data_IF_811561363258
#
_entry.id   IF_811561363258
#
_cell.length_a   1.000
_cell.length_b   1.000
_cell.length_c   1.000
_cell.angle_alpha   90.00
_cell.angle_beta   90.00
_cell.angle_gamma   90.00
#
_symmetry.space_group_name_H-M   'P 1'
#
loop_
_entity.id
_entity.type
_entity.pdbx_description
1 polymer ?
#
# COMPACT_ATOMS: atom_id res chain seq x y z
N UNK A 1 32.56 -19.35 -20.65
CA UNK A 1 31.21 -18.75 -20.95
C UNK A 1 31.14 -17.76 -20.31
N UNK A 2 31.23 -16.45 -20.75
CA UNK A 2 31.27 -15.12 -20.21
C UNK A 2 29.57 -14.89 -20.75
N UNK A 3 28.49 -14.68 -19.52
CA UNK A 3 27.38 -14.02 -20.14
C UNK A 3 27.14 -12.78 -20.54
N UNK A 4 27.10 -12.35 -21.85
CA UNK A 4 26.74 -11.04 -22.36
C UNK A 4 25.79 -10.03 -21.77
N UNK A 5 25.45 -10.01 -20.76
CA UNK A 5 24.46 -8.51 -20.38
C UNK A 5 24.22 -7.86 -20.97
N UNK A 6 23.17 -8.01 -21.47
CA UNK A 6 23.20 -6.58 -22.49
C UNK A 6 22.80 -5.02 -21.82
N UNK A 7 23.47 -4.32 -21.95
CA UNK A 7 23.26 -3.12 -21.37
C UNK A 7 22.34 -1.81 -22.24
N UNK A 8 21.36 -1.87 -21.99
CA UNK A 8 20.50 -0.78 -22.55
C UNK A 8 21.01 0.53 -22.47
N UNK A 9 21.09 1.53 -23.30
CA UNK A 9 21.19 2.58 -23.72
C UNK A 9 20.92 3.97 -22.48
N UNK A 10 22.02 3.94 -21.55
CA UNK A 10 21.44 5.25 -20.45
C UNK A 10 21.34 6.07 -20.91
N UNK A 11 19.81 6.22 -21.37
CA UNK A 11 19.75 8.16 -21.16
C UNK A 11 20.44 8.66 -20.87
N UNK A 12 20.57 9.90 -21.14
CA UNK A 12 21.12 11.07 -20.48
C UNK A 12 20.33 11.56 -19.31
N UNK A 13 20.82 11.58 -18.19
CA UNK A 13 19.78 12.17 -16.53
C UNK A 13 19.67 13.13 -16.65
N UNK A 14 18.15 13.63 -16.90
CA UNK A 14 17.32 14.72 -16.62
C UNK A 14 17.83 15.46 -15.77
N UNK A 15 18.19 16.46 -15.70
CA UNK A 15 18.52 17.56 -14.39
C UNK A 15 17.56 17.06 -13.51
N UNK A 16 17.59 17.06 -12.22
CA UNK A 16 16.70 17.09 -10.87
C UNK A 16 16.18 18.48 -11.21
N UNK A 17 14.45 18.78 -11.34
CA UNK A 17 14.30 19.87 -10.80
C UNK A 17 14.22 20.33 -9.94
N UNK A 18 14.36 21.57 -9.43
CA UNK A 18 14.36 21.71 -7.58
C UNK A 18 13.23 21.64 -6.85
N UNK A 19 12.93 21.10 -5.78
CA UNK A 19 11.90 20.88 -5.15
C UNK A 19 10.97 22.36 -4.93
N UNK A 20 11.66 23.54 -5.46
CA UNK A 20 11.12 25.43 -5.28
C UNK A 20 10.73 25.08 -6.90
N UNK A 21 10.85 24.34 -7.53
CA UNK A 21 10.38 24.67 -8.68
C UNK A 21 8.96 23.99 -8.90
N UNK A 22 8.28 22.88 -7.93
CA UNK A 22 6.89 22.43 -8.10
C UNK A 22 5.99 23.37 -8.00
N UNK A 23 5.27 23.70 -8.63
CA UNK A 23 3.86 24.08 -8.49
C UNK A 23 3.08 23.81 -7.54
N UNK A 24 3.01 24.62 -6.44
CA UNK A 24 2.70 24.94 -5.24
C UNK A 24 1.26 23.90 -4.83
N UNK A 25 0.17 24.26 -6.48
CA UNK A 25 -0.88 23.36 -6.08
C UNK A 25 -0.41 22.20 -6.72
N UNK A 26 -0.01 21.31 -7.36
CA UNK A 26 -0.32 20.12 -7.50
C UNK A 26 0.82 19.43 -6.09
N UNK A 27 1.71 20.27 -5.13
CA UNK A 27 2.15 19.77 -3.94
C UNK A 27 1.05 19.53 -3.20
N UNK A 28 0.42 21.11 -3.29
CA UNK A 28 -1.04 20.36 -1.85
C UNK A 28 -2.09 19.99 -2.63
N UNK A 29 -2.21 19.29 -3.91
CA UNK A 29 -3.16 18.20 -4.63
C UNK A 29 -2.46 17.08 -3.94
N UNK A 30 -1.39 16.77 -4.38
CA UNK A 30 -0.23 15.48 -3.91
C UNK A 30 -0.91 15.27 -2.02
N UNK A 31 0.04 16.27 -1.33
CA UNK A 31 -0.83 15.99 -0.25
C UNK A 31 -1.51 15.90 0.62
N UNK A 32 -2.54 16.30 -0.33
CA UNK A 32 -3.96 15.86 0.26
C UNK A 32 -4.73 15.01 -0.51
N UNK A 33 -4.68 14.15 -0.98
CA UNK A 33 -4.92 12.67 -2.06
C UNK A 33 -4.35 11.95 -0.85
N UNK A 34 -2.96 11.88 -0.28
CA UNK A 34 -1.98 11.69 0.24
C UNK A 34 -2.74 11.42 2.18
N UNK A 35 -2.96 12.53 2.20
CA UNK A 35 -3.68 12.70 3.43
C UNK A 35 -4.79 11.96 3.38
N UNK A 36 -6.13 11.82 2.25
CA UNK A 36 -7.09 11.08 1.90
C UNK A 36 -7.36 9.44 2.10
N UNK A 37 -6.26 8.89 1.80
CA UNK A 37 -6.29 7.61 1.93
C UNK A 37 -6.33 7.13 2.66
N UNK A 38 -6.63 7.53 4.49
CA UNK A 38 -7.08 6.90 5.38
C UNK A 38 -8.30 7.19 5.30
N UNK A 39 -9.16 8.14 4.92
CA UNK A 39 -10.68 8.61 4.79
C UNK A 39 -11.52 8.14 3.78
N UNK A 40 -11.72 7.06 3.16
CA UNK A 40 -12.58 6.09 2.45
C UNK A 40 -14.34 6.27 3.26
N UNK A 41 -14.94 6.61 2.57
CA UNK A 41 -16.14 6.98 3.08
C UNK A 41 -17.39 6.32 1.90
N UNK A 42 -17.46 4.83 2.16
CA UNK A 42 -18.43 3.90 1.13
C UNK A 42 -19.87 4.64 0.78
N UNK A 43 -20.36 5.55 1.73
CA UNK A 43 -21.95 5.96 1.69
C UNK A 43 -22.29 7.40 1.14
N UNK A 44 -21.38 8.04 0.49
CA UNK A 44 -21.05 9.49 -0.38
C UNK A 44 -21.41 8.93 -1.38
N UNK A 45 -23.07 9.06 -1.76
CA UNK A 45 -23.89 8.60 -3.06
C UNK A 45 -22.71 8.18 -4.04
N UNK A 46 -21.73 7.29 -3.29
CA UNK A 46 -20.48 6.44 -5.16
C UNK A 46 -19.69 7.33 -5.03
N UNK A 47 -19.00 8.22 -4.28
CA UNK A 47 -17.64 8.92 -4.36
C UNK A 47 -16.95 8.95 -3.21
N UNK A 48 -15.98 8.07 -3.47
CA UNK A 48 -14.71 8.04 -2.89
C UNK A 48 -13.53 8.85 -2.86
N UNK A 49 -13.69 9.58 -1.63
CA UNK A 49 -12.58 10.93 -1.22
C UNK A 49 -11.25 10.54 -1.68
N UNK A 50 -10.60 9.42 -1.62
CA UNK A 50 -9.61 8.97 -1.96
C UNK A 50 -9.40 8.92 -3.91
N UNK A 51 -10.38 8.47 -4.30
CA UNK A 51 -11.11 8.98 -6.02
C UNK A 51 -10.82 9.99 -6.10
N UNK A 52 -11.51 10.77 -5.59
CA UNK A 52 -11.67 12.61 -5.98
C UNK A 52 -10.52 13.09 -5.53
N UNK A 53 -9.78 12.73 -4.84
CA UNK A 53 -8.47 13.91 -4.40
C UNK A 53 -7.47 13.02 -5.24
N UNK A 54 -7.06 11.88 -5.93
CA UNK A 54 -6.35 11.54 -6.89
C UNK A 54 -6.44 12.10 -8.15
N UNK A 55 -8.14 11.61 -8.64
CA UNK A 55 -8.17 12.82 -9.85
C UNK A 55 -7.86 14.07 -9.57
N UNK A 56 -8.29 15.28 -8.78
CA UNK A 56 -7.93 16.16 -8.45
C UNK A 56 -5.98 16.77 -8.32
N UNK A 57 -5.38 15.55 -7.67
CA UNK A 57 -3.89 15.55 -8.05
C UNK A 57 -3.77 15.58 -9.49
N UNK A 58 -4.40 14.36 -10.16
CA UNK A 58 -4.14 14.00 -12.06
C UNK A 58 -4.29 15.36 -12.55
N UNK A 59 -5.44 15.52 -12.54
CA UNK A 59 -5.65 16.91 -13.09
C UNK A 59 -5.03 18.02 -12.79
N UNK A 60 -4.27 18.09 -11.68
CA UNK A 60 -3.52 19.69 -11.34
C UNK A 60 -2.03 19.19 -12.09
N UNK A 61 -1.30 17.93 -12.35
CA UNK A 61 -0.45 17.16 -12.92
C UNK A 61 0.48 18.36 -14.21
N UNK A 62 -0.86 18.69 -15.25
CA UNK A 62 -0.21 19.52 -16.24
C UNK A 62 0.30 20.83 -15.84
N UNK A 63 -0.08 21.37 -14.64
CA UNK A 63 0.87 22.61 -13.91
C UNK A 63 2.60 22.30 -13.97
N UNK A 64 3.20 20.58 -13.94
CA UNK A 64 4.16 20.85 -13.21
C UNK A 64 4.78 19.45 -14.25
N UNK A 65 4.32 19.17 -15.66
CA UNK A 65 3.83 17.95 -16.12
C UNK A 65 5.85 17.46 -16.28
N UNK A 66 6.74 17.93 -16.33
CA UNK A 66 8.53 17.70 -16.45
C UNK A 66 8.46 17.28 -14.96
N UNK A 67 8.22 17.64 -13.63
CA UNK A 67 8.20 17.14 -12.55
C UNK A 67 7.44 16.11 -12.26
N UNK A 68 6.07 16.17 -13.36
CA UNK A 68 5.36 14.57 -12.41
C UNK A 68 5.73 13.18 -13.47
N UNK A 69 6.24 13.97 -14.43
CA UNK A 69 6.31 12.53 -15.91
C UNK A 69 8.25 12.69 -16.38
N UNK A 70 8.71 13.36 -15.90
CA UNK A 70 9.98 12.70 -16.38
C UNK A 70 10.97 11.74 -16.83
N UNK A 71 10.65 10.37 -15.99
CA UNK A 71 11.28 9.29 -15.83
C UNK A 71 9.93 8.25 -15.64
N UNK A 72 10.70 7.08 -16.38
CA UNK A 72 9.52 6.36 -16.69
C UNK A 72 10.80 4.91 -16.15
N UNK A 73 10.24 4.57 -15.21
CA UNK A 73 11.17 3.14 -14.60
C UNK A 73 10.36 1.76 -15.29
N UNK A 74 11.40 1.33 -15.45
CA UNK A 74 11.15 -0.31 -16.06
C UNK A 74 9.79 -0.75 -15.70
N UNK A 75 9.57 -1.08 -14.43
CA UNK A 75 8.21 -1.26 -13.80
C UNK A 75 7.24 -0.81 -14.02
N UNK A 76 6.91 0.07 -15.09
CA UNK A 76 5.47 0.81 -15.32
C UNK A 76 5.51 0.26 -17.05
N UNK A 77 6.47 -0.52 -17.62
CA UNK A 77 6.14 -0.92 -18.59
C UNK A 77 5.69 -2.19 -18.59
N UNK A 78 6.11 -2.89 -17.58
CA UNK A 78 5.49 -4.16 -16.67
C UNK A 78 3.85 -4.23 -16.50
N UNK A 79 3.28 -2.77 -15.73
CA UNK A 79 2.31 -2.73 -15.33
C UNK A 79 1.34 -1.88 -16.87
N UNK A 80 1.85 -0.83 -17.75
CA UNK A 80 0.87 -0.70 -18.69
C UNK A 80 1.16 -2.19 -19.50
N UNK A 81 1.81 -3.43 -19.85
CA UNK A 81 1.94 -4.46 -20.59
C UNK A 81 0.73 -5.14 -20.00
N UNK A 82 0.12 -4.99 -18.04
CA UNK A 82 -0.48 -5.93 -17.89
C UNK A 82 -1.93 -5.23 -17.96
N UNK A 83 -2.32 -4.10 -18.17
CA UNK A 83 -3.17 -3.33 -18.26
C UNK A 83 -3.54 -3.83 -19.90
N UNK A 84 -2.87 -3.35 -20.58
CA UNK A 84 -2.60 -4.86 -22.42
C UNK A 84 -3.59 -5.64 -21.65
N UNK A 85 -3.08 -6.74 -21.22
CA UNK A 85 -3.61 -8.03 -20.94
C UNK A 85 -5.01 -7.60 -20.61
N UNK A 86 -5.31 -7.40 -19.82
CA UNK A 86 -6.34 -6.62 -18.89
C UNK A 86 -7.74 -6.33 -19.95
N UNK A 87 -6.93 -5.20 -20.75
CA UNK A 87 -7.97 -4.91 -22.35
C UNK A 87 -7.96 -5.77 -23.24
N UNK A 88 -7.32 -6.66 -23.25
CA UNK A 88 -7.47 -7.49 -24.60
C UNK A 88 -8.26 -9.01 -23.64
N UNK A 89 -8.15 -9.10 -22.50
CA UNK A 89 -9.04 -10.38 -22.02
C UNK A 89 -10.47 -10.01 -21.94
N UNK A 90 -10.71 -8.79 -21.40
CA UNK A 90 -11.55 -7.81 -21.36
C UNK A 90 -12.41 -8.12 -22.73
N UNK A 91 -11.90 -8.38 -23.40
CA UNK A 91 -12.64 -7.82 -24.93
C UNK A 91 -12.90 -9.52 -25.41
N UNK A 92 -12.23 -10.44 -24.99
CA UNK A 92 -11.96 -12.11 -25.45
C UNK A 92 -13.38 -12.41 -24.78
N UNK A 93 -13.95 -12.32 -22.98
CA UNK A 93 -14.41 -12.56 -22.84
C UNK A 93 -15.81 -11.52 -22.64
N UNK A 94 -16.22 -10.98 -23.75
CA UNK A 94 -17.69 -10.46 -23.95
C UNK A 94 -17.50 -9.48 -23.63
N UNK A 95 -18.84 -8.60 -23.77
CA UNK A 95 -19.36 -7.72 -22.87
C UNK A 95 -20.11 -7.57 -21.32
N UNK A 96 -19.98 -8.69 -21.04
CA UNK A 96 -21.09 -9.01 -19.64
C UNK A 96 -20.56 -8.42 -18.51
N UNK A 97 -21.39 -7.59 -18.10
CA UNK A 97 -21.08 -6.74 -16.92
C UNK A 97 -19.67 -5.65 -17.27
N UNK A 98 -20.01 -5.14 -18.57
CA UNK A 98 -18.72 -4.05 -19.27
C UNK A 98 -19.10 -2.71 -18.42
N UNK A 99 -19.98 -1.98 -17.97
CA UNK A 99 -19.74 -1.05 -17.02
C UNK A 99 -19.11 -1.30 -16.00
N UNK A 100 -18.67 -2.68 -15.20
CA UNK A 100 -18.16 -2.52 -14.22
C UNK A 100 -16.98 -3.29 -14.14
N UNK A 101 -16.54 -3.78 -15.47
CA UNK A 101 -15.49 -3.55 -16.27
C UNK A 101 -14.57 -2.87 -16.22
N UNK A 102 -15.06 -1.95 -17.12
CA UNK A 102 -14.97 -0.23 -17.36
C UNK A 102 -14.44 0.50 -16.17
N UNK A 103 -15.00 0.36 -15.24
CA UNK A 103 -14.99 1.11 -14.20
C UNK A 103 -13.92 0.45 -13.67
N UNK A 104 -13.35 -0.68 -12.99
CA UNK A 104 -12.75 -1.45 -12.79
C UNK A 104 -11.20 -0.96 -13.75
N UNK A 105 -11.06 -1.03 -14.68
CA UNK A 105 -9.99 -0.33 -16.26
C UNK A 105 -9.70 1.04 -15.72
N UNK A 106 -10.86 1.97 -15.72
CA UNK A 106 -10.38 3.16 -15.49
C UNK A 106 -9.64 3.30 -14.08
N UNK A 107 -10.13 2.82 -13.26
CA UNK A 107 -9.18 3.05 -11.34
C UNK A 107 -8.20 2.19 -11.75
N UNK A 108 -7.52 0.75 -12.24
CA UNK A 108 -6.37 0.68 -12.47
C UNK A 108 -5.39 1.57 -13.27
N UNK A 109 -6.14 2.39 -14.30
CA UNK A 109 -5.38 3.68 -15.36
C UNK A 109 -5.17 4.57 -14.29
N UNK A 110 -5.72 5.66 -13.48
CA UNK A 110 -5.81 5.92 -12.51
C UNK A 110 -4.85 5.64 -11.40
N UNK A 111 -4.99 4.47 -10.66
CA UNK A 111 -3.61 4.46 -10.00
C UNK A 111 -2.28 4.09 -10.75
N UNK A 112 -2.32 3.65 -11.96
CA UNK A 112 -0.83 3.41 -12.66
C UNK A 112 -0.25 4.95 -12.54
N UNK A 113 -1.30 5.89 -13.02
CA UNK A 113 -0.77 7.31 -13.14
C UNK A 113 -0.66 7.98 -11.91
N UNK A 114 -1.69 7.82 -10.67
CA UNK A 114 -0.59 8.23 -9.78
C UNK A 114 0.52 7.80 -9.08
N UNK A 115 0.83 6.42 -9.29
CA UNK A 115 2.18 5.60 -9.28
C UNK A 115 3.06 6.60 -9.99
N UNK A 116 2.91 7.00 -11.39
CA UNK A 116 4.18 7.00 -12.02
C UNK A 116 4.21 8.85 -11.68
N UNK A 117 3.46 9.84 -11.25
CA UNK A 117 3.57 10.97 -11.10
C UNK A 117 3.99 11.05 -9.63
N UNK A 118 3.66 10.27 -8.60
CA UNK A 118 3.90 10.12 -7.34
C UNK A 118 5.47 9.70 -7.33
N UNK A 119 6.11 8.56 -8.18
CA UNK A 119 7.30 8.52 -8.39
C UNK A 119 8.16 9.75 -8.21
N UNK A 120 7.84 10.34 -9.36
CA UNK A 120 8.79 11.53 -9.72
C UNK A 120 8.90 12.59 -9.04
N UNK A 121 7.57 12.98 -8.04
CA UNK A 121 7.52 13.92 -6.80
C UNK A 121 8.76 13.09 -5.73
N UNK A 122 8.53 11.53 -5.53
CA UNK A 122 9.56 11.16 -4.22
C UNK A 122 11.15 11.49 -5.01
N UNK A 123 11.55 11.44 -5.55
CA UNK A 123 12.94 11.43 -6.15
C UNK A 123 13.34 12.93 -5.77
N UNK A 124 12.40 13.94 -5.26
CA UNK A 124 12.51 15.03 -4.48
C UNK A 124 12.07 15.06 -2.96
N UNK A 125 13.75 14.54 -1.77
CA UNK A 125 13.25 14.17 -0.43
C UNK A 125 12.35 14.55 0.12
N UNK A 126 12.58 15.32 0.46
CA UNK A 126 11.49 16.99 0.91
C UNK A 126 10.22 16.29 0.54
N UNK A 127 9.84 16.28 -0.96
CA UNK A 127 8.01 16.28 -0.47
C UNK A 127 7.70 14.68 -0.25
N UNK A 128 9.00 14.04 -0.67
CA UNK A 128 8.36 12.49 -0.36
C UNK A 128 8.32 12.59 1.71
N UNK A 129 9.31 12.98 2.26
CA UNK A 129 9.32 12.79 3.51
C UNK A 129 7.88 13.13 4.06
N UNK A 130 8.00 14.88 3.76
CA UNK A 130 6.28 15.34 3.97
C UNK A 130 5.36 14.32 3.97
N UNK A 131 4.94 14.05 2.14
CA UNK A 131 3.94 13.29 2.15
C UNK A 131 4.03 12.40 3.36
N UNK A 132 5.11 11.52 3.97
CA UNK A 132 4.88 10.12 4.54
C UNK A 132 4.31 10.78 5.92
N UNK A 133 4.76 12.02 6.24
CA UNK A 133 4.07 12.95 7.27
C UNK A 133 2.97 13.09 7.27
N UNK A 134 2.05 13.25 6.22
CA UNK A 134 0.68 14.02 6.09
C UNK A 134 0.01 12.59 6.14
N UNK A 135 0.78 11.18 5.54
CA UNK A 135 0.06 10.07 5.70
C UNK A 135 -0.09 9.89 7.54
N UNK A 136 0.98 9.83 8.02
CA UNK A 136 1.57 9.48 9.53
C UNK A 136 0.45 10.50 10.46
N UNK A 137 -0.38 11.57 9.76
CA UNK A 137 -1.21 12.62 10.31
C UNK A 137 -2.49 12.73 10.54
N UNK A 138 -3.03 12.01 8.95
CA UNK A 138 -4.26 11.77 8.56
C UNK A 138 -4.40 10.10 9.52
N UNK A 139 -3.28 9.31 9.26
CA UNK A 139 -3.94 8.26 10.15
C UNK A 139 -3.91 8.26 11.89
N UNK A 140 -3.48 9.14 12.63
CA UNK A 140 -3.37 9.60 13.73
C UNK A 140 -4.99 10.22 13.60
N UNK A 141 -5.39 11.02 12.94
CA UNK A 141 -7.23 11.87 13.18
C UNK A 141 -7.76 10.83 12.77
N UNK A 142 -7.74 9.90 12.24
CA UNK A 142 -8.50 8.85 11.82
C UNK A 142 -9.09 8.04 12.80
N UNK A 143 -7.43 7.59 13.91
CA UNK A 143 -7.89 6.99 14.90
C UNK A 143 -8.06 7.62 15.91
N UNK A 144 -8.36 9.32 16.32
CA UNK A 144 -8.77 9.84 16.96
C UNK A 144 -10.79 9.82 16.86
N UNK A 145 -10.72 10.35 15.87
CA UNK A 145 -12.24 10.92 15.67
C UNK A 145 -13.23 10.08 15.92
N UNK A 146 -12.99 8.27 15.70
CA UNK A 146 -14.60 7.76 15.91
C UNK A 146 -14.08 7.55 18.11
N UNK A 147 -12.90 8.44 18.78
CA UNK A 147 -13.01 7.96 20.01
C UNK A 147 -13.71 9.02 20.18
N UNK A 148 -13.60 10.20 20.00
CA UNK A 148 -14.36 10.96 19.72
C UNK A 148 -16.01 11.21 19.78
N UNK A 149 -16.46 10.42 19.02
CA UNK A 149 -17.59 10.15 18.47
C UNK A 149 -18.35 10.73 16.85
N UNK A 150 -17.05 11.44 16.40
CA UNK A 150 -16.78 11.30 15.03
C UNK A 150 -17.07 10.35 13.62
N UNK A 151 -18.04 10.08 12.86
CA UNK A 151 -18.24 9.35 12.39
C UNK A 151 -17.53 7.78 12.68
N UNK A 152 -17.76 7.41 14.08
CA UNK A 152 -17.79 6.47 14.78
C UNK A 152 -18.72 4.83 13.98
N UNK A 153 -18.33 3.89 13.33
CA UNK A 153 -19.34 3.18 12.58
C UNK A 153 -19.19 1.93 13.31
N UNK A 154 -19.76 0.81 14.13
CA UNK A 154 -19.40 -0.25 14.73
C UNK A 154 -20.79 -1.37 14.18
N UNK A 155 -20.31 -2.59 13.64
CA UNK A 155 -21.39 -4.07 13.92
C UNK A 155 -20.87 -5.14 14.40
N UNK A 156 -21.71 -5.86 14.67
CA UNK A 156 -21.07 -7.30 15.50
C UNK A 156 -20.97 -8.32 15.09
N UNK A 157 -19.93 -9.06 15.11
CA UNK A 157 -19.25 -9.92 14.15
C UNK A 157 -20.16 -11.23 14.35
N UNK A 158 -20.53 -12.48 14.39
CA UNK A 158 -20.54 -13.51 14.26
C UNK A 158 -20.01 -14.42 15.11
N UNK A 159 -18.42 -14.02 15.26
CA UNK A 159 -17.96 -14.55 16.65
C UNK A 159 -18.20 -13.79 18.13
N UNK A 160 -19.09 -13.25 17.76
CA UNK A 160 -18.96 -12.10 19.14
C UNK A 160 -17.96 -10.62 19.32
N UNK A 161 -18.31 -9.49 20.02
CA UNK A 161 -17.97 -8.30 19.62
C UNK A 161 -18.54 -7.66 18.72
N UNK A 162 -17.81 -5.93 18.99
CA UNK A 162 -18.38 -5.16 18.24
C UNK A 162 -17.10 -4.69 17.35
N UNK A 163 -16.74 -4.44 15.84
CA UNK A 163 -16.04 -3.77 15.13
C UNK A 163 -16.33 -2.81 14.82
N UNK A 164 -15.01 -1.74 15.29
CA UNK A 164 -15.62 -0.39 15.11
C UNK A 164 -14.45 -0.39 14.19
N UNK A 165 -15.24 0.72 13.34
CA UNK A 165 -14.76 1.65 11.73
C UNK A 165 -14.77 2.88 11.95
N UNK A 166 -13.55 3.99 10.97
CA UNK A 166 -13.95 4.91 11.09
C UNK A 166 -15.14 5.52 9.63
N UNK A 167 -16.26 5.95 9.24
CA UNK A 167 -16.76 6.43 7.90
C UNK A 167 -17.38 5.07 7.36
N UNK A 168 -17.88 4.38 8.15
CA UNK A 168 -18.74 2.91 7.79
C UNK A 168 -17.36 2.21 6.68
N UNK A 169 -16.27 2.58 6.66
CA UNK A 169 -15.01 1.77 5.57
C UNK A 169 -15.03 0.50 6.23
N UNK A 170 -14.48 -0.09 5.13
CA UNK A 170 -14.07 -1.86 5.59
C UNK A 170 -13.37 -1.88 6.21
N UNK A 171 -13.65 -2.80 7.46
CA UNK A 171 -12.32 -3.00 8.77
C UNK A 171 -11.13 -3.29 8.44
N UNK A 172 -10.90 -4.72 6.97
CA UNK A 172 -9.95 -4.94 7.23
C UNK A 172 -8.96 -3.97 6.22
N UNK A 173 -9.13 -3.30 5.48
CA UNK A 173 -8.29 -2.52 5.07
C UNK A 173 -8.23 -1.00 5.43
N UNK A 174 -9.28 -0.81 6.45
CA UNK A 174 -9.02 -0.01 7.54
C UNK A 174 -7.76 0.03 8.28
N UNK A 175 -7.26 -1.51 8.81
CA UNK A 175 -6.44 -1.71 9.41
C UNK A 175 -5.26 -2.07 8.72
N UNK A 176 -4.78 -2.23 7.59
CA UNK A 176 -3.85 -1.99 6.77
C UNK A 176 -3.72 -0.53 6.01
N UNK A 177 -4.45 0.48 6.36
CA UNK A 177 -3.93 1.90 5.83
C UNK A 177 -3.60 2.10 7.72
N UNK A 178 -4.05 1.65 8.66
CA UNK A 178 -3.31 2.46 9.77
C UNK A 178 -2.53 1.80 10.41
N UNK A 179 -1.97 0.45 9.86
CA UNK A 179 -0.86 -0.19 10.36
C UNK A 179 0.32 0.51 9.19
N UNK A 180 -0.24 0.86 8.21
CA UNK A 180 1.04 1.51 6.99
C UNK A 180 1.62 3.24 8.07
N UNK A 181 0.38 3.70 8.71
CA UNK A 181 0.77 4.59 9.37
C UNK A 181 1.76 4.66 10.45
N UNK A 182 1.53 3.42 11.19
CA UNK A 182 2.30 2.97 12.14
C UNK A 182 3.87 2.47 11.83
N UNK A 183 3.97 2.10 10.56
CA UNK A 183 5.07 2.00 9.89
C UNK A 183 5.77 2.51 9.88
N UNK A 184 5.05 3.73 8.93
CA UNK A 184 5.74 5.20 8.36
C UNK A 184 5.91 5.53 9.47
N UNK A 185 5.41 5.98 10.88
CA UNK A 185 6.19 6.51 11.81
C UNK A 185 7.28 5.82 12.85
N UNK A 186 6.88 4.84 12.88
CA UNK A 186 8.10 4.38 13.64
C UNK A 186 9.44 4.02 12.71
N UNK A 187 9.88 3.96 11.13
CA UNK A 187 10.60 3.95 10.32
C UNK A 187 11.11 5.87 10.40
N UNK A 188 10.08 6.81 10.14
CA UNK A 188 10.91 8.09 10.72
C UNK A 188 11.36 8.13 11.58
N UNK A 189 11.10 7.73 12.79
CA UNK A 189 11.65 8.13 14.34
C UNK A 189 13.06 7.20 14.71
N UNK A 190 12.65 5.77 14.07
CA UNK A 190 13.83 5.41 14.73
C UNK A 190 14.51 4.56 13.40
N UNK A 191 14.38 4.91 12.23
CA UNK A 191 14.81 4.40 10.99
C UNK A 191 16.41 4.64 11.03
N UNK A 192 16.74 6.04 11.11
CA UNK A 192 17.63 6.90 10.72
C UNK A 192 18.55 7.34 11.28
N UNK A 193 18.01 7.74 12.68
CA UNK A 193 18.88 8.35 13.63
C UNK A 193 18.61 10.27 13.80
N UNK A 194 18.00 10.39 13.20
CA UNK A 194 18.60 11.86 12.64
C UNK A 194 17.32 12.31 13.62
N UNK A 195 15.67 12.09 14.17
CA UNK A 195 14.92 12.33 14.84
C UNK A 195 15.31 12.84 16.07
N UNK A 196 14.59 13.76 16.25
CA UNK A 196 14.61 14.63 17.72
C UNK A 196 14.44 13.71 18.72
N UNK A 197 15.22 13.63 20.01
CA UNK A 197 14.41 12.87 21.40
C UNK A 197 12.87 13.12 21.81
N UNK A 198 12.48 14.41 21.25
CA UNK A 198 11.12 14.83 21.78
C UNK A 198 10.36 14.50 20.66
N UNK A 199 10.73 13.94 20.06
CA UNK A 199 9.56 13.16 18.44
C UNK A 199 9.58 12.00 18.45
N UNK A 200 10.81 11.27 19.20
CA UNK A 200 10.84 10.15 19.45
C UNK A 200 10.12 9.51 20.68
N UNK A 201 10.09 10.15 21.75
CA UNK A 201 8.89 10.44 22.70
C UNK A 201 7.69 10.38 22.15
N UNK A 202 6.89 11.34 21.46
CA UNK A 202 5.87 11.29 21.31
C UNK A 202 5.30 10.38 20.10
N UNK A 203 6.22 10.45 19.78
CA UNK A 203 6.24 9.18 18.78
C UNK A 203 5.14 7.43 19.38
N UNK A 204 5.54 7.47 20.57
CA UNK A 204 5.05 6.29 21.66
C UNK A 204 3.64 6.79 21.71
N UNK A 205 2.87 8.03 22.03
CA UNK A 205 1.51 7.92 22.60
C UNK A 205 0.69 7.92 21.00
N UNK A 206 1.43 8.36 19.76
CA UNK A 206 0.60 8.71 18.61
C UNK A 206 0.40 7.14 18.04
N UNK A 207 1.56 6.18 17.97
CA UNK A 207 1.61 4.97 18.16
C UNK A 207 0.47 3.65 18.64
N UNK A 208 0.38 4.43 20.09
CA UNK A 208 -0.69 3.86 21.02
C UNK A 208 -2.12 4.10 20.39
N UNK A 209 -2.29 5.28 20.01
CA UNK A 209 -3.40 5.64 19.45
C UNK A 209 -4.03 4.79 18.15
N UNK A 210 -2.95 5.13 16.95
CA UNK A 210 -3.09 4.13 15.99
C UNK A 210 -3.08 2.49 16.47
N UNK A 211 -2.49 2.17 17.08
CA UNK A 211 -2.42 0.82 17.47
C UNK A 211 -3.44 0.24 18.05
N UNK A 212 -4.00 0.85 18.73
CA UNK A 212 -5.74 0.72 19.74
C UNK A 212 -6.94 0.89 18.96
N UNK A 213 -6.80 1.84 17.47
CA UNK A 213 -7.44 1.67 16.41
C UNK A 213 -7.41 0.78 15.46
N UNK A 214 -6.62 0.02 15.72
CA UNK A 214 -6.43 -1.17 14.25
C UNK A 214 -6.71 -2.16 15.58
N UNK A 215 -6.69 -2.82 16.31
CA UNK A 215 -7.31 -3.76 17.20
C UNK A 215 -8.64 -3.71 17.43
N UNK A 216 -9.00 -2.46 17.54
CA UNK A 216 -10.93 -2.69 17.51
C UNK A 216 -11.55 -2.87 15.99
N UNK A 217 -10.86 -2.73 15.08
CA UNK A 217 -11.24 -2.85 13.77
C UNK A 217 -11.21 -4.58 13.81
N UNK A 218 -10.86 -5.71 14.34
CA UNK A 218 -10.27 -6.76 14.77
C UNK A 218 -10.11 -7.77 13.43
N UNK A 219 -9.48 -6.98 12.78
CA UNK A 219 -9.13 -7.63 11.30
C UNK A 219 -7.46 -8.27 11.84
N UNK A 220 -8.10 -9.45 11.60
CA UNK A 220 -6.60 -10.46 11.60
C UNK A 220 -5.36 -10.07 10.73
N UNK A 221 -6.26 -10.24 9.37
CA UNK A 221 -5.19 -9.84 8.20
C UNK A 221 -4.17 -8.62 8.29
N UNK A 222 -4.46 -7.49 8.84
CA UNK A 222 -4.34 -5.94 9.39
C UNK A 222 -2.99 -6.16 10.54
N UNK A 223 -3.14 -7.34 11.61
CA UNK A 223 -2.31 -7.43 12.65
C UNK A 223 -0.87 -8.14 11.89
N UNK A 224 -1.65 -8.97 10.93
CA UNK A 224 -0.36 -9.90 10.35
C UNK A 224 0.30 -8.80 9.28
N UNK A 225 -0.04 -8.18 8.55
CA UNK A 225 0.57 -7.17 7.72
C UNK A 225 1.45 -6.12 8.46
N UNK A 226 0.78 -5.73 9.33
CA UNK A 226 1.65 -4.65 10.67
C UNK A 226 2.90 -5.53 10.79
N UNK A 227 2.80 -6.91 11.29
CA UNK A 227 4.11 -7.50 11.78
C UNK A 227 5.10 -7.99 10.47
N UNK A 228 4.68 -8.01 9.83
CA UNK A 228 5.75 -8.21 8.53
C UNK A 228 6.15 -6.71 8.69
N UNK A 229 5.21 -5.49 8.15
CA UNK A 229 6.07 -4.19 8.33
C UNK A 229 6.94 -3.90 9.27
N UNK A 230 6.92 -4.07 10.38
CA UNK A 230 7.44 -4.16 11.68
C UNK A 230 8.43 -4.77 11.74
N UNK A 231 8.72 -5.77 11.48
CA UNK A 231 9.57 -6.88 11.22
C UNK A 231 10.80 -6.40 10.23
N UNK A 232 10.52 -5.72 8.92
CA UNK A 232 10.84 -5.25 8.16
C UNK A 232 12.03 -4.69 8.50
N UNK A 233 11.45 -3.34 9.61
CA UNK A 233 12.42 -2.34 9.80
C UNK A 233 13.79 -2.72 10.72
N UNK A 234 13.57 -3.64 11.39
CA UNK A 234 15.02 -4.54 11.62
C UNK A 234 15.76 -5.04 10.43
N UNK A 235 15.49 -4.55 8.96
CA UNK A 235 16.57 -4.64 8.23
C UNK A 235 17.28 -3.37 7.90
N UNK A 236 17.22 -2.66 8.54
CA UNK A 236 17.72 -1.16 8.40
C UNK A 236 19.05 -1.28 8.07
N UNK A 237 19.54 -0.36 6.73
CA UNK A 237 20.71 -0.49 6.18
C UNK A 237 22.01 0.47 7.25
N UNK A 238 23.17 0.08 7.38
CA UNK A 238 24.39 1.39 7.71
C UNK A 238 24.08 1.26 9.27
N UNK A 239 22.98 0.95 9.70
CA UNK A 239 23.23 0.89 11.57
C UNK A 239 24.34 -0.25 12.20
N UNK A 240 24.95 0.51 12.86
CA UNK A 240 25.84 -0.02 14.16
C UNK A 240 24.78 -1.16 14.81
N UNK A 241 25.49 -1.81 15.56
CA UNK A 241 25.02 -3.12 16.30
C UNK A 241 23.94 -2.01 17.19
N UNK A 242 24.09 -1.23 17.59
CA UNK A 242 23.75 -0.63 19.29
C UNK A 242 22.35 0.11 18.20
N UNK A 243 22.16 0.41 16.81
CA UNK A 243 20.88 0.74 16.19
C UNK A 243 20.03 -0.66 15.68
N UNK A 244 20.75 -1.73 15.77
CA UNK A 244 20.14 -3.04 14.98
C UNK A 244 18.97 -3.47 16.10
N UNK A 245 20.02 -3.63 17.51
CA UNK A 245 19.84 -3.84 18.72
C UNK A 245 17.92 -3.23 19.55
N UNK A 246 18.33 -1.49 19.18
CA UNK A 246 17.87 -0.77 19.38
C UNK A 246 15.93 -0.92 18.52
N UNK A 247 16.13 -0.98 16.90
CA UNK A 247 15.32 -1.11 16.41
C UNK A 247 14.27 -2.69 16.99
N UNK A 248 15.34 -3.37 16.64
CA UNK A 248 14.73 -5.21 16.92
C UNK A 248 14.01 -4.91 18.33
N UNK A 249 14.73 -3.79 19.58
CA UNK A 249 13.82 -3.93 20.94
C UNK A 249 12.32 -3.15 20.50
N UNK A 250 12.49 -1.82 20.03
CA UNK A 250 11.29 -1.61 19.69
C UNK A 250 10.32 -2.17 19.18
N UNK A 251 10.77 -3.24 18.01
CA UNK A 251 9.78 -3.98 17.55
C UNK A 251 9.15 -4.92 18.16
N UNK A 252 10.34 -5.71 18.81
CA UNK A 252 9.53 -6.49 19.69
C UNK A 252 9.03 -5.93 21.04
N UNK A 253 9.00 -4.93 21.51
CA UNK A 253 7.90 -4.17 22.32
C UNK A 253 6.60 -3.41 22.08
N UNK A 254 6.41 -3.59 20.28
CA UNK A 254 5.39 -3.03 19.68
C UNK A 254 4.89 -3.86 19.28
N UNK A 255 5.25 -5.17 19.20
CA UNK A 255 4.45 -6.13 18.45
C UNK A 255 4.05 -6.82 19.87
N UNK A 256 4.54 -7.30 20.93
CA UNK A 256 4.03 -7.68 22.35
C UNK A 256 3.01 -6.91 22.66
N UNK A 257 3.07 -5.31 22.89
CA UNK A 257 2.28 -4.43 23.45
C UNK A 257 0.83 -4.67 22.24
N UNK A 258 1.10 -4.83 21.01
CA UNK A 258 -0.26 -4.86 19.85
C UNK A 258 -0.86 -6.30 20.43
N UNK A 259 0.20 -7.66 20.49
CA UNK A 259 -0.41 -9.04 20.68
C UNK A 259 -1.11 -9.25 22.09
N UNK A 260 -0.73 -8.04 23.08
CA UNK A 260 -1.35 -8.44 24.54
C UNK A 260 -2.75 -7.74 24.28
N UNK A 261 -2.61 -6.81 24.09
CA UNK A 261 -4.04 -5.72 23.50
C UNK A 261 -4.94 -6.42 22.44
N UNK A 262 -4.30 -6.94 21.87
CA UNK A 262 -4.90 -7.78 20.69
C UNK A 262 -6.14 -9.09 21.79
N UNK A 263 -5.64 -9.52 23.23
CA UNK A 263 -6.47 -10.80 23.84
C UNK A 263 -6.92 -10.01 24.84
N UNK A 264 -6.82 -8.41 25.02
CA UNK A 264 -7.61 -7.81 25.65
C UNK A 264 -9.18 -7.16 25.45
N UNK A 265 -8.79 -6.58 23.78
CA UNK A 265 -10.19 -6.55 23.25
C UNK A 265 -11.06 -7.70 22.73
N UNK A 266 -12.31 -7.84 23.31
CA UNK A 266 -13.12 -9.01 23.22
C UNK A 266 -12.81 -9.62 21.37
N UNK A 267 -13.56 -8.39 20.66
CA UNK A 267 -13.38 -8.70 19.41
C UNK A 267 -12.83 -9.16 18.65
N UNK A 268 -11.37 -8.95 19.05
CA UNK A 268 -10.00 -9.37 18.60
C UNK A 268 -9.54 -10.97 19.11
N UNK A 269 -10.19 -10.67 20.18
CA UNK A 269 -9.57 -12.00 21.43
C UNK A 269 -10.66 -13.20 20.44
N UNK A 270 -11.90 -13.05 20.42
CA UNK A 270 -12.64 -14.30 20.46
C UNK A 270 -12.80 -14.40 18.70
N UNK A 271 -11.97 -13.46 17.77
CA UNK A 271 -11.60 -13.60 16.21
C UNK A 271 -10.59 -14.55 16.19
N UNK A 272 -9.70 -14.58 17.14
CA UNK A 272 -8.22 -15.55 17.04
C UNK A 272 -8.82 -16.39 17.68
N UNK A 273 -9.29 -17.09 19.31
CA UNK A 273 -9.77 -17.94 19.78
C UNK A 273 -10.94 -18.94 18.42
N UNK A 274 -11.48 -18.34 17.92
CA UNK A 274 -12.50 -19.37 16.83
C UNK A 274 -11.33 -19.15 15.79
N UNK A 275 -10.42 -19.01 15.26
CA UNK A 275 -9.59 -19.00 14.56
C UNK A 275 -8.66 -20.37 15.08
N UNK A 276 -8.08 -20.34 16.23
CA UNK A 276 -7.66 -21.47 16.49
C UNK A 276 -8.34 -22.66 16.71
N UNK A 277 -9.43 -22.41 17.62
CA UNK A 277 -10.38 -23.76 17.28
C UNK A 277 -11.38 -24.45 16.66
N UNK A 278 -11.48 -23.62 15.47
CA UNK A 278 -12.24 -24.50 14.20
C UNK A 278 -11.63 -24.44 12.88
N UNK A 279 -10.20 -23.54 12.90
CA UNK A 279 -9.61 -23.51 11.87
C UNK A 279 -10.06 -22.09 11.01
N UNK A 280 -11.30 -21.61 11.26
CA UNK A 280 -12.10 -20.26 10.30
C UNK A 280 -11.42 -19.10 9.98
N UNK A 281 -10.60 -19.13 8.62
CA UNK A 281 -10.72 -17.63 7.86
C UNK A 281 -11.03 -16.88 7.40
N UNK A 282 -12.87 -17.05 7.82
CA UNK A 282 -13.83 -16.20 7.48
C UNK A 282 -14.67 -16.13 6.31
N UNK A 283 -14.80 -17.68 5.86
CA UNK A 283 -15.04 -18.04 4.29
C UNK A 283 -13.74 -18.49 3.49
N UNK A 284 -12.48 -17.90 3.93
CA UNK A 284 -11.26 -18.42 2.66
C UNK A 284 -10.92 -19.39 2.96
N UNK A 285 -11.40 -20.26 3.80
CA UNK A 285 -11.39 -22.01 3.71
C UNK A 285 -11.73 -22.91 2.47
N UNK A 286 -12.88 -21.95 2.32
CA UNK A 286 -14.34 -22.78 1.32
C UNK A 286 -13.46 -21.48 0.03
N UNK A 287 -13.75 -20.29 0.07
CA UNK A 287 -13.31 -19.85 -1.24
C UNK A 287 -11.89 -19.78 -1.70
N UNK A 288 -10.73 -19.90 -1.14
CA UNK A 288 -9.78 -20.09 -2.31
C UNK A 288 -9.42 -21.70 -2.66
N UNK A 289 -9.87 -22.51 -2.49
CA UNK A 289 -10.00 -24.50 -3.08
C UNK A 289 -10.58 -23.69 -4.43
N UNK A 290 -12.12 -22.83 -4.93
CA UNK A 290 -12.83 -23.27 -5.84
C UNK A 290 -12.20 -22.24 -6.53
N UNK A 291 -11.21 -20.94 -6.26
CA UNK A 291 -10.76 -20.09 -6.57
C UNK A 291 -9.24 -20.90 -7.61
N UNK A 292 -8.88 -21.64 -7.05
CA UNK A 292 -7.65 -22.74 -7.09
C UNK A 292 -8.04 -23.48 -8.33
N UNK A 293 -9.03 -24.08 -8.71
CA UNK A 293 -9.93 -24.82 -9.50
C UNK A 293 -10.03 -24.20 -10.00
N UNK A 294 -10.35 -22.69 -10.66
CA UNK A 294 -10.71 -21.99 -11.70
C UNK A 294 -9.45 -21.46 -12.06
N UNK A 295 -8.48 -21.11 -11.42
CA UNK A 295 -6.87 -20.85 -11.68
C UNK A 295 -6.61 -22.26 -12.81
N UNK A 296 -6.74 -23.25 -12.46
CA UNK A 296 -6.39 -24.51 -13.32
C UNK A 296 -7.29 -24.45 -14.59
N UNK A 297 -8.51 -24.40 -14.52
CA UNK A 297 -8.95 -25.12 -15.92
C UNK A 297 -9.17 -23.85 -16.42
N UNK A 298 -8.66 -22.44 -16.23
CA UNK A 298 -8.15 -21.31 -17.87
C UNK A 298 -6.69 -21.02 -17.36
N UNK A 299 -5.95 -21.89 -17.12
CA UNK A 299 -4.76 -21.28 -16.33
C UNK A 299 -4.06 -19.60 -17.55
N UNK A 300 -4.11 -19.27 -18.62
CA UNK A 300 -3.49 -18.88 -19.60
C UNK A 300 -4.57 -17.11 -19.72
N UNK A 301 -5.64 -17.20 -19.62
CA UNK A 301 -6.27 -16.02 -19.56
C UNK A 301 -7.61 -15.81 -18.60
N UNK A 302 -7.47 -16.63 -17.74
CA UNK A 302 -8.84 -16.91 -16.39
C UNK A 302 -9.90 -16.17 -17.00
N UNK A 303 -10.32 -16.36 -16.38
CA UNK A 303 -12.44 -16.30 -16.49
C UNK A 303 -12.51 -15.15 -16.91
N UNK A 304 -11.86 -13.93 -17.32
CA UNK A 304 -12.48 -12.38 -17.81
C UNK A 304 -11.89 -11.47 -16.19
N UNK A 305 -12.20 -10.52 -15.97
CA UNK A 305 -11.93 -9.14 -14.70
C UNK A 305 -13.31 -9.21 -14.67
N UNK A 306 -14.00 -8.92 -13.34
CA UNK A 306 -15.35 -8.95 -12.85
C UNK A 306 -15.73 -10.40 -12.83
N UNK A 307 -15.78 -10.75 -14.22
CA UNK A 307 -16.37 -12.39 -14.33
C UNK A 307 -16.08 -13.21 -13.30
N UNK A 308 -14.60 -13.34 -12.94
CA UNK A 308 -14.29 -14.19 -12.14
C UNK A 308 -14.64 -14.08 -10.69
N UNK A 309 -15.31 -12.91 -10.46
CA UNK A 309 -15.89 -12.44 -9.01
C UNK A 309 -17.81 -13.29 -9.03
N UNK A 310 -18.13 -13.53 -10.32
CA UNK A 310 -19.39 -13.78 -10.62
C UNK A 310 -19.36 -15.46 -10.86
N UNK A 311 -18.60 -15.33 -11.61
CA UNK A 311 -18.79 -17.66 -11.64
C UNK A 311 -17.98 -18.27 -10.16
N UNK A 312 -16.91 -17.27 -9.24
CA UNK A 312 -16.76 -18.04 -7.82
C UNK A 312 -18.03 -18.02 -7.09
N UNK A 313 -18.83 -16.82 -7.47
CA UNK A 313 -20.39 -16.90 -6.67
C UNK A 313 -21.13 -17.84 -6.63
N UNK A 314 -21.02 -18.24 -8.21
CA UNK A 314 -22.26 -19.46 -8.44
C UNK A 314 -21.30 -21.01 -7.46
N UNK A 315 -20.12 -21.28 -7.65
CA UNK A 315 -19.55 -22.65 -6.90
C UNK A 315 -19.47 -22.37 -5.38
N UNK A 316 -19.47 -21.09 -4.71
CA UNK A 316 -19.53 -20.95 -3.77
C UNK A 316 -21.16 -21.39 -2.93
N UNK A 317 -21.98 -22.08 -2.63
CA UNK A 317 -23.51 -22.28 -2.40
C UNK A 317 -23.46 -21.84 -1.05
N UNK A 318 -22.86 -22.18 0.33
CA UNK A 318 -23.14 -21.88 1.31
C UNK A 318 -23.15 -20.23 1.84
N UNK A 319 -22.65 -19.38 0.50
CA UNK A 319 -22.30 -17.79 0.52
C UNK A 319 -22.98 -17.16 -0.16
N UNK A 320 -23.99 -17.58 -0.43
CA UNK A 320 -24.63 -16.71 -1.46
C UNK A 320 -25.00 -15.29 -1.84
N UNK A 321 -24.01 -14.94 -2.40
CA UNK A 321 -23.59 -13.70 -2.91
C UNK A 321 -22.99 -13.25 -4.55
N UNK A 322 -24.53 -12.61 -5.04
CA UNK A 322 -23.93 -12.85 -6.59
C UNK A 322 -22.82 -12.49 -7.07
N UNK A 323 -21.90 -11.92 -6.14
CA UNK A 323 -19.91 -11.42 -6.70
C UNK A 323 -19.61 -11.51 -5.48
N UNK A 324 -17.93 -12.33 -5.72
CA UNK A 324 -17.26 -12.03 -4.58
C UNK A 324 -15.75 -11.68 -4.73
N UNK A 325 -15.13 -11.00 -4.14
CA UNK A 325 -13.84 -10.98 -4.54
C UNK A 325 -12.85 -12.15 -3.97
N UNK A 326 -11.60 -12.16 -4.72
CA UNK A 326 -10.72 -13.55 -4.31
C UNK A 326 -10.12 -13.15 -2.82
N UNK A 327 -10.06 -12.24 -2.46
CA UNK A 327 -8.99 -11.72 -0.99
C UNK A 327 -8.07 -12.44 -0.92
N UNK A 328 -7.30 -11.96 -2.10
CA UNK A 328 -5.87 -12.72 -1.86
C UNK A 328 -5.56 -12.53 -3.54
N UNK A 329 -4.30 -11.59 -3.80
CA UNK A 329 -4.23 -10.80 -4.81
C UNK A 329 -3.62 -11.71 -6.07
N UNK A 330 -2.72 -12.80 -5.68
CA UNK A 330 -2.73 -13.87 -6.44
C UNK A 330 -3.35 -14.00 -7.33
N UNK A 331 -4.56 -15.00 -6.32
CA UNK A 331 -5.81 -15.96 -6.94
C UNK A 331 -6.49 -14.57 -7.67
N UNK A 332 -6.75 -13.89 -7.29
CA UNK A 332 -7.73 -12.58 -8.44
C UNK A 332 -6.97 -12.08 -9.84
N UNK A 333 -5.27 -11.98 -9.57
CA UNK A 333 -4.57 -12.05 -11.09
C UNK A 333 -5.27 -13.46 -11.49
N UNK A 334 -4.63 -14.58 -11.13
CA UNK A 334 -4.66 -15.86 -12.06
C UNK A 334 -6.19 -16.04 -12.06
N UNK A 335 -7.16 -16.17 -11.70
CA UNK A 335 -9.10 -16.40 -12.04
C UNK A 335 -9.17 -15.19 -12.74
N UNK A 336 -8.89 -14.09 -12.81
CA UNK A 336 -9.51 -12.70 -13.65
C UNK A 336 -8.62 -12.86 -15.02
N UNK A 337 -7.01 -12.94 -14.67
CA UNK A 337 -6.50 -12.75 -16.43
C UNK A 337 -5.46 -14.03 -16.86
N UNK A 338 -5.41 -14.94 -15.78
CA UNK A 338 -4.23 -16.19 -15.94
C UNK A 338 -3.12 -15.61 -15.73
N UNK A 339 -2.53 -16.70 -15.94
CA UNK A 339 -1.01 -16.17 -16.39
C UNK A 339 -0.65 -15.21 -16.95
N UNK A 340 -1.24 -14.98 -18.56
CA UNK A 340 -1.01 -13.99 -19.31
C UNK A 340 -0.89 -12.23 -18.63
N UNK A 341 -2.09 -12.14 -17.59
CA UNK A 341 -2.07 -10.53 -16.69
C UNK A 341 -1.04 -10.88 -15.77
N UNK A 342 -0.90 -11.81 -15.07
CA UNK A 342 -0.40 -12.17 -13.34
C UNK A 342 1.10 -12.20 -13.59
N UNK A 343 1.51 -12.63 -14.68
CA UNK A 343 3.23 -12.46 -14.83
C UNK A 343 3.56 -11.03 -15.64
N UNK A 344 3.24 -10.32 -15.85
CA UNK A 344 3.48 -8.77 -16.56
C UNK A 344 3.35 -8.01 -14.83
N UNK A 345 2.35 -8.55 -14.02
CA UNK A 345 2.19 -7.93 -13.26
C UNK A 345 3.59 -8.21 -11.75
N UNK A 346 3.73 -9.26 -11.16
CA UNK A 346 4.37 -9.48 -10.42
C UNK A 346 5.56 -9.33 -10.80
N UNK A 347 6.22 -9.35 -12.28
CA UNK A 347 7.31 -8.84 -12.60
C UNK A 347 7.65 -7.40 -12.47
N UNK A 348 6.46 -6.39 -12.58
CA UNK A 348 6.28 -4.85 -11.99
C UNK A 348 6.86 -5.19 -10.41
N UNK A 349 5.90 -5.75 -9.90
CA UNK A 349 5.93 -5.72 -8.41
C UNK A 349 7.16 -6.29 -8.07
N UNK A 350 7.65 -6.92 -8.55
CA UNK A 350 9.47 -7.78 -8.11
C UNK A 350 10.13 -6.72 -8.19
N UNK A 351 10.27 -5.98 -9.08
CA UNK A 351 10.78 -4.60 -9.54
C UNK A 351 10.93 -4.04 -8.47
N UNK A 352 9.66 -3.54 -7.84
CA UNK A 352 9.28 -2.25 -6.90
C UNK A 352 10.15 -3.13 -5.37
N UNK A 353 9.82 -4.55 -5.32
CA UNK A 353 10.36 -4.95 -4.11
C UNK A 353 12.00 -4.55 -4.03
N UNK A 354 12.89 -5.08 -5.07
CA UNK A 354 14.14 -4.72 -5.45
C UNK A 354 14.50 -3.89 -5.10
N UNK A 355 13.91 -2.60 -5.90
CA UNK A 355 13.65 -0.83 -5.39
C UNK A 355 14.01 -0.93 -4.33
N UNK A 356 12.57 -1.02 -3.20
CA UNK A 356 12.66 -0.91 -1.53
C UNK A 356 13.55 -1.57 -0.96
N UNK A 357 14.07 -2.74 -1.62
CA UNK A 357 15.28 -3.36 -0.60
C UNK A 357 16.63 -2.87 -1.41
N UNK A 358 16.54 -2.18 -2.23
CA UNK A 358 17.88 -1.32 -2.22
C UNK A 358 17.84 -0.33 -2.14
N UNK A 359 16.98 0.45 -1.96
CA UNK A 359 16.39 1.82 -1.76
C UNK A 359 16.87 1.94 0.26
N UNK A 360 16.87 0.74 0.87
CA UNK A 360 17.43 1.09 2.68
C UNK A 360 18.73 2.00 2.87
N UNK A 361 19.25 2.21 1.84
CA UNK A 361 20.09 3.24 1.98
C UNK A 361 19.80 4.81 1.20
N UNK A 362 18.94 4.70 0.63
CA UNK A 362 18.38 6.11 -0.02
C UNK A 362 17.55 6.87 1.46
N UNK A 363 17.52 8.10 1.42
CA UNK A 363 17.00 9.24 2.21
C UNK A 363 15.60 8.64 3.11
N UNK A 364 14.73 8.00 2.57
CA UNK A 364 13.92 7.06 3.18
C UNK A 364 14.16 6.20 3.91
N UNK A 365 15.35 5.37 3.50
CA UNK A 365 15.95 4.31 4.65
C UNK A 365 15.12 3.43 5.07
N UNK A 366 14.71 2.66 5.55
CA UNK A 366 13.87 1.21 5.56
C UNK A 366 12.24 1.24 5.29
N UNK A 367 11.53 2.59 5.59
CA UNK A 367 10.20 2.77 5.23
C UNK A 367 9.77 1.99 4.02
N UNK A 368 10.11 2.63 2.58
CA UNK A 368 9.84 2.16 1.37
C UNK A 368 9.87 0.05 1.40
N UNK A 369 11.10 -0.35 2.11
CA UNK A 369 11.15 -1.67 2.20
C UNK A 369 10.01 -2.33 3.37
N UNK A 370 9.70 -1.31 4.18
CA UNK A 370 8.73 -2.31 5.49
C UNK A 370 7.00 -1.80 4.83
N UNK A 371 6.89 -0.77 3.95
CA UNK A 371 5.71 -0.52 3.45
C UNK A 371 5.59 -1.94 2.37
N UNK A 372 6.04 -2.48 1.55
CA UNK A 372 6.53 -3.50 0.83
C UNK A 372 6.12 -4.67 1.26
N UNK A 373 6.86 -5.15 2.48
CA UNK A 373 6.56 -6.15 3.17
C UNK A 373 5.04 -6.15 3.89
N UNK A 374 4.62 -4.77 4.71
CA UNK A 374 3.45 -4.87 4.88
C UNK A 374 1.98 -5.05 3.74
N UNK A 375 1.99 -4.53 2.85
CA UNK A 375 1.61 -4.61 1.54
C UNK A 375 1.42 -6.04 0.63
N UNK A 376 2.68 -6.74 0.52
CA UNK A 376 2.64 -8.34 0.75
C UNK A 376 2.19 -8.82 1.31
N UNK A 377 2.21 -8.87 2.77
CA UNK A 377 1.68 -9.56 3.68
C UNK A 377 -0.15 -9.59 3.56
N UNK A 378 -0.40 -8.26 3.50
CA UNK A 378 -2.12 -7.85 3.08
C UNK A 378 -2.14 -8.66 2.09
N UNK A 379 -1.97 -8.20 1.30
CA UNK A 379 -2.18 -9.00 -0.10
C UNK A 379 -2.37 -10.60 -0.01
N UNK A 380 -2.29 -11.09 1.09
CA UNK A 380 -2.28 -12.76 0.87
C UNK A 380 -3.44 -12.88 1.55
N UNK A 381 -4.38 -11.87 2.17
CA UNK A 381 -5.77 -11.83 2.84
C UNK A 381 -6.81 -10.95 2.24
N UNK A 382 -5.77 -9.86 1.07
CA UNK A 382 -7.07 -9.03 0.60
C UNK A 382 -6.41 -8.90 -1.01
N UNK A 383 -7.17 -7.59 -1.75
CA UNK A 383 -6.86 -7.66 -3.08
C UNK A 383 -6.76 -5.84 -2.98
N UNK A 384 -5.26 -5.38 -2.91
CA UNK A 384 -5.07 -4.26 -3.20
C UNK A 384 -4.68 -3.47 -4.68
N UNK A 385 -4.74 -4.35 -5.61
CA UNK A 385 -4.63 -4.03 -6.43
C UNK A 385 -5.40 -2.53 -7.34
N UNK A 386 -6.30 -2.33 -7.11
CA UNK A 386 -7.67 -1.36 -7.17
C UNK A 386 -7.15 0.02 -6.27
N UNK A 387 -6.65 -0.51 -5.23
CA UNK A 387 -6.20 0.71 -3.86
C UNK A 387 -5.12 1.47 -4.29
N UNK A 388 -5.38 3.03 -4.35
CA UNK A 388 -4.08 3.75 -4.60
C UNK A 388 -2.98 4.40 -3.45
N UNK A 389 -3.00 3.61 -2.80
CA UNK A 389 -2.01 3.46 -1.16
C UNK A 389 -0.93 2.46 -1.83
N UNK A 390 -1.68 1.66 -2.24
CA UNK A 390 -0.90 0.16 -2.79
C UNK A 390 0.29 0.67 -3.70
N UNK A 391 -0.28 1.77 -4.96
CA UNK A 391 0.33 1.97 -5.93
C UNK A 391 0.82 2.94 -6.00
N UNK A 392 0.70 3.97 -4.71
CA UNK A 392 1.45 5.08 -3.83
C UNK A 392 3.15 4.57 -3.19
N UNK A 393 2.80 3.39 -2.40
CA UNK A 393 3.87 2.39 -2.23
C UNK A 393 5.15 2.09 -2.88
N UNK A 394 4.56 1.17 -3.86
CA UNK A 394 4.95 0.98 -5.23
C UNK A 394 6.52 2.18 -5.72
N UNK A 395 5.73 3.23 -6.54
CA UNK A 395 5.95 4.44 -6.49
C UNK A 395 6.98 5.13 -5.59
N UNK A 396 6.67 4.77 -4.07
CA UNK A 396 7.86 5.36 -3.15
C UNK A 396 9.03 4.32 -2.91
N UNK A 397 9.22 3.05 -3.21
CA UNK A 397 9.53 1.73 -3.67
C UNK A 397 11.07 1.81 -4.61
N UNK A 398 10.26 2.19 -5.80
CA UNK A 398 10.82 2.56 -7.08
C UNK A 398 11.56 3.90 -6.87
N UNK A 399 11.07 5.22 -6.67
CA UNK A 399 12.35 6.20 -5.97
C UNK A 399 13.08 5.91 -5.29
N UNK A 400 12.93 5.33 -3.58
CA UNK A 400 13.89 4.85 -3.22
C UNK A 400 14.88 4.37 -3.92
N UNK A 401 14.88 3.34 -4.54
CA UNK A 401 15.60 1.87 -5.27
C UNK A 401 16.74 3.62 -6.41
N UNK A 402 15.95 4.12 -6.96
CA UNK A 402 16.58 5.42 -8.13
C UNK A 402 17.80 6.43 -7.14
N UNK A 403 16.99 6.80 -5.99
CA UNK A 403 17.70 7.35 -4.95
C UNK A 403 19.23 6.99 -4.23
N UNK A 404 19.03 5.56 -4.38
CA UNK A 404 19.82 4.74 -3.81
C UNK A 404 21.48 4.41 -4.60
N UNK A 405 20.93 4.72 -5.49
CA UNK A 405 22.09 4.15 -7.25
C UNK A 405 22.20 5.79 -7.11
N UNK A 406 21.91 6.54 -6.82
CA UNK A 406 22.73 7.99 -6.84
C UNK A 406 23.18 8.51 -5.91
N UNK A 407 24.27 7.94 -5.17
CA UNK A 407 24.48 9.08 -3.94
C UNK A 407 25.39 9.84 -4.08
N UNK A 408 26.15 10.42 -5.25
CA UNK A 408 26.56 12.12 -5.36
C UNK A 408 25.56 12.84 -5.57
N UNK A 409 24.42 12.72 -6.13
CA UNK A 409 23.44 13.51 -6.30
C UNK A 409 22.87 14.22 -4.89
N UNK A 410 22.51 12.92 -4.05
CA UNK A 410 21.83 13.11 -2.53
C UNK A 410 22.65 13.94 -1.80
N UNK A 411 23.92 14.19 -1.83
CA UNK A 411 24.93 14.66 -1.50
C UNK A 411 25.00 16.30 -1.23
N UNK A 412 24.98 16.56 -2.60
CA UNK A 412 24.67 17.75 -3.46
C UNK A 412 23.46 18.39 -3.12
N UNK A 413 22.47 17.55 -2.91
CA UNK A 413 20.89 18.09 -2.80
C UNK A 413 20.92 18.75 -1.32
N UNK A 414 21.39 17.78 -0.37
CA UNK A 414 21.74 18.12 1.05
C UNK A 414 22.05 19.11 1.37
N UNK A 415 23.64 19.46 0.54
CA UNK A 415 24.44 20.87 0.44
C UNK A 415 23.38 21.85 0.43
N UNK A 416 22.81 22.02 -0.88
CA UNK A 416 21.65 23.08 -1.57
C UNK A 416 20.67 23.75 0.11
N UNK A 417 20.01 22.24 0.63
CA UNK A 417 19.05 22.81 1.89
C UNK A 417 19.79 23.16 2.67
N UNK A 418 20.80 22.97 2.84
CA UNK A 418 21.79 23.78 4.28
C UNK A 418 21.82 25.11 3.99
N UNK A 419 22.49 25.77 2.98
CA UNK A 419 23.32 26.92 2.36
C UNK A 419 21.48 27.83 2.25
N UNK A 420 20.33 27.34 1.87
CA UNK A 420 19.56 27.94 1.85
C UNK A 420 18.83 28.17 3.58
N UNK A 421 19.30 27.66 4.57
CA UNK A 421 18.53 27.61 5.92
C UNK A 421 19.44 28.58 7.04
N UNK A 422 20.81 28.79 6.63
CA UNK A 422 21.65 29.88 7.29
C UNK A 422 21.32 30.96 6.86
#
# INVERSE_FOLDING_TARGET
MASAVATFPSTAPARAVPASQVNRVVLAAFYLMVASFNFEMPDWGGWEIPAMTAALFLASTPLALRACYARIPSALFWFAGFLWVFAAVSLLHGWVNFGDVRHYGLVLVEAMLVCWASLNLFSRVAVGVTALWCYVISALARSVLPMVGVGRTSYVVWTGGERVTAFGQNANFSAIMLSAGLVILAGLTYGRGRTSRAMRLAAWPIGAFIGAAIIETGSRGGLLALGGGLLALMFTAGGNLKVRLRNGLVTVLALGSMTYAAFTVTVMKNRLEATAETGTLAGREQLWPSLVDMALEKPWTGWGPINNQYEVGTRTTDLAREHRDAHNLLLELLTALGLAGAVPFLIGLGICVVGAWRGRTSPYGIVPFALMALFLVANVSTNSIAYKPFWWVLALALASGELAARPGQVARLEGETRSCAA
#
